data_IF_653494335510
#
_entry.id   IF_653494335510
#
_cell.length_a   1.000
_cell.length_b   1.000
_cell.length_c   1.000
_cell.angle_alpha   90.00
_cell.angle_beta   90.00
_cell.angle_gamma   90.00
#
_symmetry.space_group_name_H-M   'P 1'
#
loop_
_entity.id
_entity.type
_entity.pdbx_description
1 polymer ?
#
# COMPACT_ATOMS: atom_id res chain seq x y z
N UNK A 1 -48.79 36.22 -40.77
CA UNK A 1 -48.54 35.88 -39.65
C UNK A 1 -48.63 34.52 -39.53
N UNK A 2 -48.21 33.29 -39.95
CA UNK A 2 -48.78 31.83 -39.70
C UNK A 2 -48.34 31.18 -38.48
N UNK A 3 -49.45 31.23 -38.02
CA UNK A 3 -49.37 30.36 -36.68
C UNK A 3 -48.62 29.05 -37.04
N UNK A 4 -47.25 28.86 -36.03
CA UNK A 4 -46.46 27.72 -35.70
C UNK A 4 -47.28 26.91 -35.17
N UNK A 5 -47.81 25.68 -35.67
CA UNK A 5 -49.04 24.87 -35.07
C UNK A 5 -48.16 23.86 -33.94
N UNK A 6 -48.91 24.03 -32.81
CA UNK A 6 -48.32 23.60 -31.27
C UNK A 6 -47.72 22.18 -31.54
N UNK A 7 -48.12 21.45 -32.52
CA UNK A 7 -47.71 19.77 -32.68
C UNK A 7 -46.48 19.83 -32.57
N UNK A 8 -46.29 20.22 -34.02
CA UNK A 8 -44.87 20.33 -34.71
C UNK A 8 -43.83 20.70 -33.70
N UNK A 9 -44.03 22.11 -32.75
CA UNK A 9 -42.70 22.44 -31.82
C UNK A 9 -42.76 21.63 -30.65
N UNK A 10 -43.88 20.56 -30.26
CA UNK A 10 -43.57 19.82 -29.61
C UNK A 10 -43.27 18.52 -30.17
N UNK A 11 -43.04 18.03 -31.09
CA UNK A 11 -42.35 17.09 -32.30
C UNK A 11 -40.45 17.42 -31.75
N UNK A 12 -40.24 18.71 -32.02
CA UNK A 12 -39.16 19.22 -32.30
C UNK A 12 -38.39 19.39 -30.71
N UNK A 13 -39.19 19.30 -29.86
CA UNK A 13 -38.36 19.73 -28.52
C UNK A 13 -38.01 17.98 -27.85
N UNK A 14 -39.22 17.08 -28.43
CA UNK A 14 -38.81 15.78 -28.16
C UNK A 14 -37.50 15.00 -29.21
N UNK A 15 -37.46 15.39 -30.06
CA UNK A 15 -36.27 14.73 -30.82
C UNK A 15 -35.22 15.42 -29.94
N UNK A 16 -35.27 16.75 -29.23
CA UNK A 16 -33.32 17.07 -29.09
C UNK A 16 -33.32 16.87 -27.66
N UNK A 17 -34.03 15.97 -26.94
CA UNK A 17 -33.94 15.41 -25.98
C UNK A 17 -33.32 14.14 -26.20
N UNK A 18 -33.57 13.37 -27.15
CA UNK A 18 -33.27 12.01 -27.47
C UNK A 18 -31.87 12.18 -28.17
N UNK A 19 -31.43 13.41 -28.72
CA UNK A 19 -30.18 13.90 -29.57
C UNK A 19 -29.11 14.12 -28.52
N UNK A 20 -29.46 14.69 -26.96
CA UNK A 20 -28.81 15.39 -25.93
C UNK A 20 -27.78 14.18 -25.43
N UNK A 21 -28.37 12.81 -25.67
CA UNK A 21 -27.25 11.59 -24.84
C UNK A 21 -26.04 11.33 -25.74
N UNK A 22 -25.15 12.31 -25.46
CA UNK A 22 -23.34 12.64 -26.41
C UNK A 22 -23.31 10.99 -25.28
N UNK A 23 -22.64 10.00 -25.82
CA UNK A 23 -21.71 8.88 -24.98
C UNK A 23 -20.44 9.91 -24.73
N UNK A 24 -21.08 9.33 -23.44
CA UNK A 24 -19.49 9.71 -22.52
C UNK A 24 -18.19 9.34 -22.91
N UNK A 25 -17.39 10.21 -23.18
CA UNK A 25 -16.07 9.21 -23.77
C UNK A 25 -15.06 9.40 -22.59
N UNK A 26 -15.56 8.50 -22.14
CA UNK A 26 -14.79 7.85 -20.64
C UNK A 26 -13.30 7.85 -21.16
N UNK A 27 -12.34 8.76 -20.26
CA UNK A 27 -11.00 8.57 -20.73
C UNK A 27 -10.37 7.36 -20.13
N UNK A 28 -9.27 6.86 -21.21
CA UNK A 28 -9.38 5.70 -21.16
C UNK A 28 -7.94 5.73 -19.83
N UNK A 29 -8.16 4.25 -18.88
CA UNK A 29 -7.52 4.22 -17.69
C UNK A 29 -6.04 4.07 -17.62
N UNK A 30 -5.75 4.12 -18.74
CA UNK A 30 -4.15 3.75 -18.75
C UNK A 30 -3.82 2.75 -18.69
N UNK A 31 -2.57 1.89 -18.80
CA UNK A 31 -1.98 0.64 -18.53
C UNK A 31 -2.05 0.19 -17.36
N UNK A 32 -2.46 -0.94 -17.17
CA UNK A 32 -2.27 -1.49 -15.67
C UNK A 32 -0.96 -1.17 -14.96
N UNK A 33 -0.94 -1.01 -14.10
CA UNK A 33 0.43 -0.36 -13.11
C UNK A 33 1.27 -1.20 -12.66
N UNK A 34 2.70 -1.53 -13.25
CA UNK A 34 3.45 -1.99 -12.39
C UNK A 34 3.58 -1.78 -10.77
N UNK A 35 3.28 -2.86 -10.34
CA UNK A 35 2.99 -2.66 -8.79
C UNK A 35 4.57 -3.19 -7.88
N UNK A 36 4.86 -3.71 -8.32
CA UNK A 36 6.23 -4.37 -8.26
C UNK A 36 7.60 -3.33 -8.90
N UNK A 37 7.50 -2.61 -9.52
CA UNK A 37 8.46 -2.07 -9.64
C UNK A 37 8.48 -0.47 -8.91
N UNK A 38 7.17 -0.24 -8.75
CA UNK A 38 7.02 0.19 -7.30
C UNK A 38 7.69 0.16 -5.64
N UNK A 39 8.18 -1.34 -5.85
CA UNK A 39 8.01 -1.36 -4.26
C UNK A 39 9.56 -1.40 -4.57
N UNK A 40 10.82 -1.62 -5.43
CA UNK A 40 12.32 -1.60 -5.84
C UNK A 40 12.53 0.35 -5.65
N UNK A 41 13.86 -0.58 -4.91
CA UNK A 41 14.69 0.75 -4.71
C UNK A 41 14.99 0.99 -2.61
N UNK A 42 15.84 2.06 -2.79
CA UNK A 42 16.36 1.80 -1.18
C UNK A 42 15.25 3.14 -0.11
N UNK A 43 14.89 2.68 1.08
CA UNK A 43 14.08 2.91 1.52
C UNK A 43 14.50 3.00 2.86
N UNK A 44 14.63 4.50 3.94
CA UNK A 44 14.32 4.87 4.88
C UNK A 44 13.63 4.57 5.96
N UNK A 45 13.10 4.34 7.12
CA UNK A 45 12.02 4.35 7.89
C UNK A 45 11.78 5.56 8.45
N UNK A 46 10.82 5.94 8.10
CA UNK A 46 10.65 7.66 8.95
C UNK A 46 8.90 7.55 9.65
N UNK A 47 8.70 6.58 9.96
CA UNK A 47 6.99 6.55 11.35
C UNK A 47 7.03 4.58 11.77
N UNK A 48 7.20 4.65 12.73
CA UNK A 48 6.53 3.68 13.38
C UNK A 48 5.54 3.77 14.49
N UNK A 49 4.36 3.02 14.09
CA UNK A 49 2.90 3.18 15.02
C UNK A 49 2.93 1.71 15.46
N UNK A 50 2.39 1.87 16.94
CA UNK A 50 1.83 0.71 17.41
C UNK A 50 0.47 0.90 17.54
N UNK A 51 -0.66 -0.35 16.82
CA UNK A 51 -1.68 -0.41 17.53
C UNK A 51 -1.49 -1.47 18.56
N UNK A 52 -2.91 -1.04 19.73
CA UNK A 52 -3.53 -2.22 20.23
C UNK A 52 -4.73 -2.68 19.62
N UNK A 53 -4.87 -3.66 19.10
CA UNK A 53 -5.85 -4.08 18.59
C UNK A 53 -7.12 -5.03 19.16
N UNK A 54 -6.82 -5.09 20.93
CA UNK A 54 -8.14 -5.47 21.63
C UNK A 54 -8.25 -3.97 21.78
N UNK A 55 -7.82 -2.66 21.92
CA UNK A 55 -8.48 -1.71 22.31
C UNK A 55 -9.34 -1.05 21.47
N UNK A 56 -8.87 -1.37 20.13
CA UNK A 56 -9.49 -1.01 18.75
C UNK A 56 -10.61 -1.24 18.75
N UNK A 57 -10.67 -3.15 18.64
CA UNK A 57 -11.97 -3.65 18.83
C UNK A 57 -12.74 -3.44 19.74
N UNK A 58 -12.53 -2.98 20.99
CA UNK A 58 -13.32 -2.72 21.95
C UNK A 58 -13.88 -0.57 21.80
N UNK A 59 -13.15 -0.16 20.73
CA UNK A 59 -13.57 1.39 20.81
C UNK A 59 -13.32 1.90 21.95
N UNK A 60 -12.15 1.65 22.28
CA UNK A 60 -11.83 2.97 23.06
C UNK A 60 -11.01 3.91 22.24
N UNK A 61 -10.79 5.19 22.93
CA UNK A 61 -10.10 6.61 22.50
C UNK A 61 -8.76 6.07 21.86
N UNK A 62 -7.96 5.97 22.48
CA UNK A 62 -6.28 5.78 22.27
C UNK A 62 -6.02 4.21 22.12
N UNK A 63 -6.02 3.98 21.20
CA UNK A 63 -5.97 2.72 20.28
C UNK A 63 -4.62 2.48 19.32
N UNK A 64 -3.98 4.02 18.97
CA UNK A 64 -2.69 3.95 18.65
C UNK A 64 -1.55 4.97 19.48
N UNK A 65 -0.25 4.46 18.97
CA UNK A 65 0.86 4.99 19.98
C UNK A 65 2.12 5.18 18.61
N UNK A 66 2.34 6.68 18.46
CA UNK A 66 3.47 6.98 17.89
C UNK A 66 4.66 6.40 18.48
N UNK A 67 5.58 5.21 18.05
CA UNK A 67 6.76 5.25 18.67
C UNK A 67 7.88 5.61 18.32
N UNK A 68 7.80 6.18 17.23
CA UNK A 68 9.37 6.59 16.45
C UNK A 68 10.43 7.64 17.30
N UNK A 69 10.00 8.27 18.17
CA UNK A 69 10.99 8.52 18.92
C UNK A 69 11.34 7.59 20.54
N UNK A 70 10.52 6.40 20.75
CA UNK A 70 11.02 5.55 21.85
C UNK A 70 12.36 4.73 21.31
N UNK A 71 12.53 4.45 20.49
CA UNK A 71 13.48 4.27 19.69
C UNK A 71 14.12 4.93 18.52
N UNK A 72 15.45 4.38 18.05
CA UNK A 72 15.94 4.88 16.95
C UNK A 72 15.44 4.48 15.99
N UNK A 73 14.31 4.60 15.17
CA UNK A 73 13.75 4.13 14.22
C UNK A 73 14.02 4.56 12.93
N UNK A 74 14.87 6.14 12.83
CA UNK A 74 15.24 6.41 11.48
C UNK A 74 16.35 5.90 10.97
N UNK A 75 17.20 5.32 11.83
CA UNK A 75 18.25 4.81 11.37
C UNK A 75 18.58 3.62 10.52
N UNK A 76 16.86 3.27 10.11
CA UNK A 76 16.44 1.61 9.61
C UNK A 76 16.46 1.69 8.22
N UNK A 77 17.49 1.28 7.37
CA UNK A 77 17.07 1.53 6.04
C UNK A 77 16.78 0.25 5.05
N UNK A 78 16.42 -0.08 4.11
CA UNK A 78 16.47 -1.26 3.15
C UNK A 78 16.55 -0.94 1.69
N UNK A 79 16.68 -2.29 1.14
CA UNK A 79 17.41 -1.91 0.05
C UNK A 79 16.38 -3.20 -0.74
N UNK A 80 15.34 -2.93 -1.76
CA UNK A 80 15.21 -4.07 -2.68
C UNK A 80 15.32 -3.96 -4.02
N UNK A 81 15.70 -5.37 -4.84
CA UNK A 81 16.65 -4.89 -5.98
C UNK A 81 15.55 -6.37 -6.88
N UNK A 82 15.00 -5.38 -8.05
CA UNK A 82 14.40 -6.48 -8.63
C UNK A 82 15.51 -6.45 -10.53
N UNK A 83 15.08 -7.52 -10.71
CA UNK A 83 15.48 -7.90 -12.61
C UNK A 83 14.40 -7.91 -13.48
N UNK A 84 14.51 -8.24 -14.95
CA UNK A 84 13.66 -8.31 -15.94
C UNK A 84 12.65 -9.81 -15.19
N UNK A 85 12.69 -10.42 -14.45
CA UNK A 85 12.12 -12.04 -13.89
C UNK A 85 11.53 -11.62 -12.80
N UNK A 86 11.70 -10.52 -11.89
CA UNK A 86 11.43 -10.24 -10.78
C UNK A 86 12.55 -9.98 -9.45
N UNK A 87 11.87 -9.74 -8.21
CA UNK A 87 12.54 -9.53 -6.70
C UNK A 87 14.02 -10.52 -7.24
N UNK A 88 15.02 -9.99 -6.68
CA UNK A 88 16.25 -10.65 -6.43
C UNK A 88 17.05 -10.52 -5.33
N UNK A 89 17.74 -9.54 -4.46
CA UNK A 89 18.30 -8.99 -3.38
C UNK A 89 17.69 -8.18 -2.93
N UNK A 90 17.73 -8.29 -1.88
CA UNK A 90 17.55 -6.72 -0.68
C UNK A 90 18.83 -7.22 0.52
N UNK A 91 19.00 -5.67 1.00
CA UNK A 91 19.96 -5.23 1.73
C UNK A 91 19.34 -4.67 3.14
N UNK A 92 19.40 -5.18 4.48
CA UNK A 92 18.38 -4.00 5.41
C UNK A 92 19.70 -4.01 6.46
N UNK A 93 19.91 -2.58 6.74
CA UNK A 93 20.53 -1.91 7.36
C UNK A 93 19.93 -1.36 8.62
N UNK A 94 19.49 -2.03 9.92
CA UNK A 94 18.67 -1.48 10.75
C UNK A 94 19.71 -0.37 12.00
N UNK A 95 21.03 0.06 11.82
CA UNK A 95 21.74 0.60 12.61
C UNK A 95 21.80 0.31 13.96
N UNK A 96 20.92 1.22 14.70
CA UNK A 96 20.74 1.21 16.18
C UNK A 96 19.13 0.62 16.37
N UNK A 97 17.96 0.97 15.24
CA UNK A 97 16.55 0.84 15.55
C UNK A 97 16.70 -0.94 15.71
N UNK A 98 15.86 -1.12 16.62
CA UNK A 98 15.08 -2.76 16.74
C UNK A 98 14.60 -2.99 15.56
N UNK A 99 14.83 -4.66 15.49
CA UNK A 99 14.75 -5.22 14.02
C UNK A 99 13.48 -5.38 13.45
N UNK A 100 13.07 -4.78 12.90
CA UNK A 100 11.95 -4.34 11.83
C UNK A 100 11.93 -6.11 10.66
N UNK A 101 13.28 -6.11 9.95
CA UNK A 101 13.31 -7.34 9.15
C UNK A 101 14.41 -8.51 10.21
N UNK A 102 14.20 -9.80 10.03
CA UNK A 102 14.87 -10.91 10.87
C UNK A 102 16.57 -10.48 10.43
N UNK A 103 16.12 -10.45 9.37
CA UNK A 103 17.82 -10.46 8.05
C UNK A 103 17.84 -9.61 7.66
N UNK A 104 19.74 -9.12 7.87
CA UNK A 104 19.87 -8.36 7.34
C UNK A 104 20.53 -8.16 5.20
N UNK A 105 20.16 -9.03 4.94
CA UNK A 105 20.61 -9.67 3.40
C UNK A 105 20.07 -10.28 2.80
N UNK A 106 19.82 -10.79 1.84
CA UNK A 106 19.53 -12.44 0.98
C UNK A 106 19.24 -12.02 -0.01
N UNK A 107 17.68 -12.75 -0.28
CA UNK A 107 16.98 -12.90 -1.16
C UNK A 107 15.09 -12.18 -0.93
N UNK A 108 14.06 -11.53 -1.62
CA UNK A 108 13.32 -11.16 -1.23
C UNK A 108 12.35 -11.74 -2.78
N UNK A 109 11.47 -12.04 -1.75
CA UNK A 109 10.07 -12.24 -2.66
C UNK A 109 8.90 -11.57 -2.56
N UNK A 110 7.55 -11.75 -3.41
CA UNK A 110 6.50 -11.39 -2.86
C UNK A 110 5.32 -12.60 -2.92
N UNK A 111 4.83 -12.64 -1.97
CA UNK A 111 3.46 -13.59 -2.63
C UNK A 111 3.03 -13.42 -3.80
N UNK A 112 2.41 -12.34 -4.65
CA UNK A 112 2.17 -12.37 -6.12
C UNK A 112 2.55 -11.52 -6.81
N UNK A 113 3.14 -11.44 -8.26
CA UNK A 113 4.14 -10.70 -8.91
C UNK A 113 2.84 -9.40 -9.40
N UNK A 114 1.84 -9.81 -9.37
CA UNK A 114 0.65 -8.83 -9.70
C UNK A 114 0.52 -7.77 -8.91
N UNK A 115 -0.20 -8.88 -7.60
CA UNK A 115 -0.66 -7.91 -6.66
C UNK A 115 -0.14 -8.25 -5.10
N UNK A 116 1.22 -7.78 -5.21
CA UNK A 116 2.03 -8.30 -3.67
C UNK A 116 1.03 -7.95 -2.81
N UNK A 117 1.02 -8.89 -1.41
CA UNK A 117 0.61 -8.59 -0.35
C UNK A 117 1.33 -8.97 0.93
N UNK A 118 2.67 -9.29 0.30
CA UNK A 118 3.74 -9.95 1.72
C UNK A 118 5.04 -10.41 1.15
N UNK A 119 5.48 -8.85 1.59
CA UNK A 119 7.62 -9.13 1.14
C UNK A 119 7.59 -10.40 1.99
N UNK A 120 8.92 -11.27 1.71
CA UNK A 120 8.74 -12.69 1.85
C UNK A 120 10.65 -12.37 1.50
N UNK A 121 11.64 -12.04 2.46
CA UNK A 121 13.05 -12.10 3.24
C UNK A 121 13.09 -13.83 3.47
N UNK A 122 14.56 -14.11 2.54
CA UNK A 122 15.10 -14.99 2.76
C UNK A 122 16.83 -15.06 2.90
N UNK A 123 16.92 -15.26 4.09
CA UNK A 123 18.62 -15.63 4.28
C UNK A 123 19.43 -17.29 4.62
N UNK A 124 19.50 -18.34 3.72
CA UNK A 124 19.60 -19.28 3.89
C UNK A 124 18.44 -20.59 4.19
N UNK A 125 18.05 -20.53 5.34
CA UNK A 125 16.79 -21.64 6.19
C UNK A 125 16.47 -20.18 6.71
N UNK A 126 16.86 -19.27 7.10
CA UNK A 126 15.76 -18.14 8.04
C UNK A 126 14.89 -17.17 6.60
N UNK A 127 13.57 -17.58 7.21
CA UNK A 127 12.71 -16.91 6.24
C UNK A 127 11.47 -15.26 7.40
N UNK A 128 11.94 -14.53 6.72
CA UNK A 128 10.57 -13.34 7.64
C UNK A 128 10.18 -12.87 6.64
N UNK A 129 8.32 -12.83 6.91
CA UNK A 129 7.32 -12.49 6.16
C UNK A 129 6.84 -11.14 6.33
N UNK A 130 6.33 -10.27 5.95
CA UNK A 130 6.17 -8.84 6.50
C UNK A 130 4.92 -8.72 5.31
N UNK A 131 3.63 -7.68 5.93
CA UNK A 131 2.40 -7.45 5.04
C UNK A 131 2.75 -6.24 4.83
N UNK A 132 2.54 -5.75 3.36
CA UNK A 132 2.05 -4.29 2.90
C UNK A 132 0.84 -3.82 3.34
N UNK A 133 1.45 -2.96 4.21
CA UNK A 133 0.21 -2.10 4.61
C UNK A 133 -0.69 -0.61 3.33
N UNK A 134 0.08 -1.07 1.48
CA UNK A 134 -0.24 -0.12 0.75
C UNK A 134 0.74 -0.08 -0.03
N UNK A 135 0.60 0.15 -1.04
CA UNK A 135 1.52 0.56 -2.62
C UNK A 135 2.00 1.58 -2.39
N UNK A 136 3.60 2.21 -2.53
CA UNK A 136 3.93 3.69 -2.61
C UNK A 136 3.75 4.09 -3.92
N UNK A 137 2.29 4.31 -4.53
CA UNK A 137 1.82 4.89 -6.17
C UNK A 137 0.67 5.74 -5.78
N UNK A 138 1.31 6.19 -7.27
CA UNK A 138 0.39 7.45 -7.41
C UNK A 138 0.56 8.26 -6.48
N UNK A 139 -0.40 9.15 -5.43
CA UNK A 139 -0.12 10.24 -4.33
C UNK A 139 0.47 9.51 -3.03
N UNK A 140 0.55 8.43 -2.87
CA UNK A 140 0.99 7.68 -1.75
C UNK A 140 2.35 6.84 -2.30
N UNK A 141 3.45 8.57 -1.31
CA UNK A 141 4.54 7.79 -2.03
C UNK A 141 5.82 7.10 -1.04
N UNK A 142 4.63 6.77 0.11
CA UNK A 142 5.64 6.02 1.37
C UNK A 142 5.15 4.60 0.82
N UNK A 143 6.33 3.53 1.15
CA UNK A 143 6.33 1.88 1.49
C UNK A 143 5.72 1.93 2.92
N UNK A 144 4.66 1.01 2.64
CA UNK A 144 4.12 0.86 4.47
C UNK A 144 4.35 -0.83 4.46
N UNK A 145 4.77 -1.28 5.87
CA UNK A 145 5.01 -2.60 6.05
C UNK A 145 4.31 -2.59 7.61
N UNK A 146 3.55 -4.14 7.51
CA UNK A 146 2.83 -4.10 8.97
C UNK A 146 3.46 -5.51 9.47
N UNK A 147 3.47 -5.46 10.77
CA UNK A 147 3.75 -6.92 11.86
C UNK A 147 2.74 -6.83 12.80
N UNK A 148 2.65 -7.93 12.63
CA UNK A 148 1.44 -8.64 13.75
C UNK A 148 2.32 -9.31 14.72
N UNK A 149 1.78 -9.13 16.22
CA UNK A 149 2.30 -9.98 17.10
C UNK A 149 0.97 -10.39 17.92
N UNK A 150 1.23 -11.65 17.95
CA UNK A 150 0.27 -13.00 18.47
C UNK A 150 0.13 -13.27 19.37
N UNK A 151 -0.64 -13.15 20.53
CA UNK A 151 -0.21 -14.52 21.59
C UNK A 151 -0.40 -16.07 21.13
N UNK A 152 1.04 -16.16 21.80
CA UNK A 152 1.25 -17.46 21.37
C UNK A 152 0.38 -18.45 21.63
N UNK A 153 -0.41 -18.23 22.95
CA UNK A 153 -1.31 -19.73 23.50
C UNK A 153 -2.41 -19.82 22.65
N UNK A 154 -3.17 -18.52 22.67
CA UNK A 154 -4.50 -18.31 21.85
C UNK A 154 -4.63 -17.81 20.43
N UNK A 155 -3.14 -17.45 19.51
CA UNK A 155 -3.08 -16.86 18.79
C UNK A 155 -3.87 -15.81 18.30
N UNK A 156 -4.37 -14.61 19.37
CA UNK A 156 -5.16 -13.81 18.85
C UNK A 156 -4.15 -13.10 18.67
N UNK A 157 -4.82 -11.36 17.88
CA UNK A 157 -3.84 -10.42 17.77
C UNK A 157 -3.95 -9.76 18.79
N UNK A 158 -2.78 -9.28 19.74
CA UNK A 158 -2.37 -7.85 20.78
C UNK A 158 -2.52 -6.92 19.85
N UNK A 159 -1.25 -7.09 19.81
CA UNK A 159 -0.32 -5.89 19.04
C UNK A 159 -0.31 -5.66 17.54
N UNK A 160 -0.21 -4.40 16.48
CA UNK A 160 0.30 -4.78 15.15
C UNK A 160 1.32 -3.47 14.96
N UNK A 161 2.12 -3.61 14.47
CA UNK A 161 2.93 -2.13 13.89
C UNK A 161 3.37 -1.87 12.81
N UNK A 162 2.88 -0.73 12.72
CA UNK A 162 2.71 -0.36 11.29
C UNK A 162 4.45 0.72 11.31
N UNK A 163 5.17 0.72 9.84
CA UNK A 163 6.52 0.62 9.59
C UNK A 163 6.50 1.95 8.44
N UNK A 164 6.57 2.82 8.23
CA UNK A 164 6.27 3.88 6.97
C UNK A 164 7.93 4.39 6.49
N UNK A 165 8.03 4.01 5.34
CA UNK A 165 9.14 4.02 4.86
C UNK A 165 9.09 5.58 3.66
N UNK A 166 9.94 6.48 3.37
CA UNK A 166 10.18 7.30 2.22
C UNK A 166 11.25 6.46 1.53
N UNK A 167 11.11 6.80 -0.18
CA UNK A 167 12.10 6.38 -1.08
C UNK A 167 13.14 7.04 -1.04
N UNK A 168 14.43 6.80 -1.02
CA UNK A 168 15.92 7.68 -1.10
C UNK A 168 16.35 7.80 -2.24
#
# INVERSE_FOLDING_TARGET
MKSINKITLMLVLAVAVFASCKPDALQELGPERDLLASLQGNWKLVKATQVDEDAKTKGFPYQQLDITSLFPYTTFAFSLNTDANGPTTFTATPGTSPKIIKVTGGTWAVDNLKYPKNLIFTNGAVRDTVSLGGYPVGAATSLKLKKDKRDFTTGKLLISYTYEFNKQ
#
